data_IF_925028280619
#
_entry.id   IF_925028280619
#
_cell.length_a   1.000
_cell.length_b   1.000
_cell.length_c   1.000
_cell.angle_alpha   90.00
_cell.angle_beta   90.00
_cell.angle_gamma   90.00
#
_symmetry.space_group_name_H-M   'P 1'
#
loop_
_entity.id
_entity.type
_entity.pdbx_description
1 polymer ?
#
# COMPACT_ATOMS: atom_id res chain seq x y z
N UNK A 1 16.48 -0.16 4.40
CA UNK A 1 15.48 -1.31 3.31
C UNK A 1 14.73 -1.31 4.30
N UNK A 2 13.62 -2.31 3.54
CA UNK A 2 12.24 -2.79 4.47
C UNK A 2 13.03 -4.21 5.44
N UNK A 3 11.98 -4.62 5.75
CA UNK A 3 12.23 -5.53 6.80
C UNK A 3 12.25 -7.21 5.72
N UNK A 4 12.68 -8.54 5.93
CA UNK A 4 12.27 -9.44 5.52
C UNK A 4 10.38 -9.54 5.37
N UNK A 5 9.93 -9.14 6.60
CA UNK A 5 8.64 -9.65 6.72
C UNK A 5 7.77 -8.68 6.02
N UNK A 6 8.27 -7.51 5.88
CA UNK A 6 7.36 -6.34 4.88
C UNK A 6 7.95 -7.26 3.27
N UNK A 7 9.14 -7.71 3.00
CA UNK A 7 8.95 -8.19 1.49
C UNK A 7 8.06 -9.46 1.36
N UNK A 8 8.45 -9.98 2.36
CA UNK A 8 7.07 -11.55 2.67
C UNK A 8 5.70 -10.99 2.36
N UNK A 9 5.24 -9.88 3.33
CA UNK A 9 3.71 -9.90 2.71
C UNK A 9 3.49 -9.07 1.79
N UNK A 10 4.56 -8.16 1.20
CA UNK A 10 4.62 -7.66 -0.06
C UNK A 10 4.40 -8.93 -0.90
N UNK A 11 5.17 -9.47 -0.90
CA UNK A 11 5.00 -10.71 -2.20
C UNK A 11 3.79 -11.15 -1.92
N UNK A 12 3.30 -11.81 -1.10
CA UNK A 12 2.02 -12.82 -0.60
C UNK A 12 1.16 -11.77 -1.06
N UNK A 13 0.69 -10.27 -1.00
CA UNK A 13 0.09 -9.40 -1.32
C UNK A 13 0.17 -9.13 -3.08
N UNK A 14 0.99 -9.18 -3.46
CA UNK A 14 0.94 -8.89 -4.89
C UNK A 14 0.61 -10.23 -5.36
N UNK A 15 0.95 -11.35 -5.29
CA UNK A 15 0.51 -13.09 -5.42
C UNK A 15 -0.73 -13.13 -5.52
N UNK A 16 -1.35 -12.77 -4.34
CA UNK A 16 -2.95 -12.83 -3.97
C UNK A 16 -3.57 -11.53 -4.86
N UNK A 17 -3.21 -10.84 -5.36
CA UNK A 17 -4.13 -9.95 -6.13
C UNK A 17 -3.80 -10.34 -7.68
N UNK A 18 -2.90 -11.06 -8.33
CA UNK A 18 -2.49 -11.91 -9.20
C UNK A 18 -3.86 -13.11 -9.11
N UNK A 19 -4.19 -13.47 -8.55
CA UNK A 19 -4.36 -14.93 -8.11
C UNK A 19 -6.20 -14.18 -8.47
N UNK A 20 -6.71 -12.97 -7.26
CA UNK A 20 -8.03 -12.70 -7.92
C UNK A 20 -8.19 -12.30 -8.91
N UNK A 21 -7.46 -11.44 -9.62
CA UNK A 21 -7.58 -11.09 -11.11
C UNK A 21 -7.67 -11.86 -12.09
N UNK A 22 -7.01 -13.21 -11.85
CA UNK A 22 -6.70 -14.24 -12.90
C UNK A 22 -8.07 -15.23 -12.38
N UNK A 23 -9.06 -15.03 -11.45
CA UNK A 23 -9.93 -15.65 -10.93
C UNK A 23 -11.10 -15.04 -11.63
N UNK A 24 -11.09 -13.37 -11.69
CA UNK A 24 -12.05 -12.67 -11.90
C UNK A 24 -13.02 -12.47 -10.23
N UNK A 25 -12.17 -12.44 -9.36
CA UNK A 25 -12.81 -12.48 -8.31
C UNK A 25 -12.50 -10.80 -7.57
N UNK A 26 -13.47 -10.64 -6.64
CA UNK A 26 -12.86 -8.94 -5.96
C UNK A 26 -11.53 -8.64 -5.34
N UNK A 27 -10.77 -7.78 -5.39
CA UNK A 27 -9.39 -7.57 -5.15
C UNK A 27 -10.45 -6.94 -3.68
N UNK A 28 -8.88 -6.43 -2.34
CA UNK A 28 -9.11 -5.52 -1.70
C UNK A 28 -10.28 -4.32 -2.55
N UNK A 29 -10.24 -3.73 -1.29
CA UNK A 29 -10.93 -2.38 -1.40
C UNK A 29 -10.17 -1.54 -1.63
N UNK A 30 -10.59 -0.40 -2.68
CA UNK A 30 -10.09 0.74 -2.33
C UNK A 30 -9.26 1.63 -1.73
N UNK A 31 -9.51 1.22 0.01
CA UNK A 31 -9.15 2.00 1.03
C UNK A 31 -7.85 1.43 1.59
N UNK A 32 -8.28 -0.34 1.41
CA UNK A 32 -7.14 -0.98 1.36
C UNK A 32 -5.69 -0.94 0.68
N UNK A 33 -6.03 -0.80 -1.09
CA UNK A 33 -4.86 -0.79 -1.82
C UNK A 33 -4.49 0.93 -1.15
N UNK A 34 -5.34 1.64 -0.97
CA UNK A 34 -4.49 3.23 -0.58
C UNK A 34 -3.81 2.96 0.77
N UNK A 35 -4.40 2.14 1.25
CA UNK A 35 -3.15 2.21 2.66
C UNK A 35 -1.94 1.40 2.50
N UNK A 36 -1.76 0.19 1.80
CA UNK A 36 -0.73 -0.30 1.34
C UNK A 36 -0.19 -0.01 0.51
N UNK A 37 -0.69 1.07 -0.51
CA UNK A 37 0.39 1.93 -1.26
C UNK A 37 1.32 3.20 -0.29
N UNK A 38 0.39 4.09 0.56
CA UNK A 38 0.95 4.75 1.09
C UNK A 38 1.93 4.54 2.24
N UNK A 39 1.80 3.49 3.05
CA UNK A 39 3.18 2.52 4.08
C UNK A 39 3.66 2.29 3.50
N UNK A 40 3.80 1.43 1.55
CA UNK A 40 4.83 1.10 1.28
C UNK A 40 5.71 2.13 0.81
N UNK A 41 5.33 3.31 0.45
CA UNK A 41 6.01 4.25 -0.25
C UNK A 41 6.88 4.86 0.96
N UNK A 42 6.32 5.19 2.06
CA UNK A 42 6.66 5.52 3.30
C UNK A 42 8.02 4.69 3.85
N UNK A 43 7.76 3.27 3.84
CA UNK A 43 8.37 1.83 4.35
C UNK A 43 9.83 1.79 3.34
N UNK A 44 9.35 2.05 2.09
CA UNK A 44 10.94 1.77 1.17
C UNK A 44 11.62 3.33 1.02
N UNK A 45 11.15 4.20 1.82
CA UNK A 45 11.82 5.42 2.23
C UNK A 45 11.87 6.47 0.86
N UNK A 46 11.02 6.13 -0.06
CA UNK A 46 10.50 6.88 -0.91
C UNK A 46 10.24 8.51 -0.19
N UNK A 47 10.89 9.61 -1.03
CA UNK A 47 10.35 11.13 -0.72
C UNK A 47 9.27 11.73 -1.12
N UNK A 48 8.18 12.27 -0.51
CA UNK A 48 7.42 12.91 -0.95
C UNK A 48 7.08 13.79 -1.74
N UNK A 49 8.45 14.02 -1.92
CA UNK A 49 8.73 15.96 -2.19
C UNK A 49 8.68 15.50 -3.73
N UNK A 50 9.56 14.70 -3.95
CA UNK A 50 9.48 13.97 -5.47
C UNK A 50 8.14 13.23 -6.38
N UNK A 51 7.41 13.10 -5.40
CA UNK A 51 5.55 12.63 -5.88
C UNK A 51 5.33 13.60 -6.57
N UNK A 52 5.17 13.08 -7.95
CA UNK A 52 4.42 13.55 -9.15
C UNK A 52 2.99 14.23 -8.44
N UNK A 53 2.54 15.51 -8.70
CA UNK A 53 1.42 16.20 -8.51
C UNK A 53 0.40 15.30 -9.74
N UNK A 54 -0.69 14.65 -9.09
CA UNK A 54 -1.13 14.27 -10.47
C UNK A 54 -1.86 14.93 -11.03
N UNK A 55 -2.49 15.23 -12.00
CA UNK A 55 -3.29 15.87 -12.90
C UNK A 55 -4.85 16.15 -12.85
N UNK A 56 -5.70 16.97 -12.49
CA UNK A 56 -6.68 17.19 -12.27
C UNK A 56 -7.66 16.30 -12.71
N UNK A 57 -7.72 15.33 -13.72
CA UNK A 57 -8.43 14.59 -13.86
C UNK A 57 -8.39 12.95 -13.46
N UNK A 58 -7.10 13.34 -12.97
CA UNK A 58 -6.40 11.50 -12.22
C UNK A 58 -6.87 11.57 -10.93
N UNK A 59 -8.16 10.78 -10.77
CA UNK A 59 -8.67 10.93 -9.46
C UNK A 59 -7.98 9.78 -8.68
N UNK A 60 -7.60 8.58 -9.64
CA UNK A 60 -6.80 7.27 -9.07
C UNK A 60 -5.90 7.99 -8.24
N UNK A 61 -4.71 8.85 -9.23
CA UNK A 61 -2.82 9.10 -8.72
C UNK A 61 -3.31 10.33 -7.59
N UNK A 62 -4.58 11.27 -7.78
CA UNK A 62 -4.97 11.98 -6.36
C UNK A 62 -5.11 11.35 -4.93
N UNK A 63 -6.17 10.28 -5.38
CA UNK A 63 -6.30 9.56 -4.39
C UNK A 63 -4.91 8.72 -3.45
N UNK A 64 -3.86 8.16 -4.59
CA UNK A 64 -2.92 7.75 -3.83
C UNK A 64 -1.94 8.65 -3.61
N UNK A 65 -1.93 10.03 -3.62
CA UNK A 65 -0.79 10.81 -3.76
C UNK A 65 -1.57 11.41 -2.18
N UNK A 66 -2.46 11.56 -2.50
CA UNK A 66 -3.30 12.30 -0.96
C UNK A 66 -3.08 11.40 0.17
N UNK A 67 -3.60 10.07 0.16
CA UNK A 67 -3.21 9.13 1.07
C UNK A 67 -1.70 8.79 1.40
N UNK A 68 -0.89 8.97 0.36
CA UNK A 68 0.84 9.11 1.06
C UNK A 68 1.28 10.53 1.65
N UNK A 69 0.28 11.53 1.10
CA UNK A 69 0.77 12.49 1.91
C UNK A 69 0.58 13.16 3.42
N UNK A 70 -1.36 12.25 3.62
CA UNK A 70 -1.38 12.14 5.25
C UNK A 70 -1.19 10.87 5.94
N UNK A 71 -0.23 10.31 5.82
CA UNK A 71 0.92 9.37 6.19
C UNK A 71 1.95 9.80 6.74
N UNK A 72 2.63 10.76 5.65
CA UNK A 72 3.72 11.84 5.74
C UNK A 72 3.57 12.77 6.70
N UNK A 73 2.01 13.58 6.56
CA UNK A 73 2.46 14.47 7.31
C UNK A 73 1.51 13.84 8.63
N UNK A 74 1.33 13.08 8.99
CA UNK A 74 1.41 12.32 10.38
C UNK A 74 2.59 11.86 11.15
N UNK A 75 3.52 12.15 10.43
CA UNK A 75 4.69 11.89 10.88
C UNK A 75 5.35 10.55 11.00
N UNK A 76 4.41 9.73 10.50
CA UNK A 76 5.08 8.26 10.36
C UNK A 76 6.09 7.76 9.74
N UNK A 77 7.21 7.16 10.71
CA UNK A 77 8.46 6.63 10.42
C UNK A 77 8.57 5.72 9.38
N UNK A 78 9.58 5.11 8.41
CA UNK A 78 9.58 4.00 7.62
C UNK A 78 9.54 2.90 8.45
N UNK A 79 9.76 2.43 9.72
CA UNK A 79 9.81 1.80 10.57
C UNK A 79 8.24 1.46 10.79
N UNK A 80 7.29 2.49 11.62
CA UNK A 80 5.90 2.46 12.11
C UNK A 80 4.99 2.15 10.29
N UNK A 81 5.43 2.51 9.29
CA UNK A 81 4.96 2.44 8.03
C UNK A 81 4.77 1.22 7.56
N UNK A 82 5.87 0.38 7.88
CA UNK A 82 6.37 -1.04 7.73
C UNK A 82 5.63 -1.94 8.91
N UNK A 83 5.41 -1.26 9.93
CA UNK A 83 4.88 -2.22 10.57
C UNK A 83 3.12 -2.11 10.31
N UNK A 84 2.63 -1.42 10.08
CA UNK A 84 1.59 -0.84 9.48
C UNK A 84 1.08 -1.68 8.17
N UNK A 85 2.12 -1.44 7.35
CA UNK A 85 2.06 -2.30 6.04
C UNK A 85 1.80 -3.90 6.02
N UNK A 86 2.34 -4.43 7.00
CA UNK A 86 2.33 -5.53 7.77
C UNK A 86 1.08 -5.93 7.78
N UNK A 87 0.23 -5.23 9.32
CA UNK A 87 -0.79 -5.72 9.99
C UNK A 87 -1.58 -5.53 8.43
N UNK A 88 -1.95 -4.56 7.97
CA UNK A 88 -3.14 -4.16 7.13
C UNK A 88 -2.71 -5.68 5.77
N UNK A 89 -1.57 -5.80 5.79
CA UNK A 89 -1.39 -6.96 4.73
C UNK A 89 -1.97 -8.10 5.14
N UNK A 90 -1.58 -8.39 6.36
CA UNK A 90 -1.77 -9.70 7.44
C UNK A 90 -3.60 -10.07 6.84
N UNK A 91 -4.28 -8.77 7.61
CA UNK A 91 -5.50 -8.62 7.25
C UNK A 91 -6.19 -9.02 6.28
N UNK A 92 -5.69 -8.39 5.17
CA UNK A 92 -6.30 -8.36 3.70
C UNK A 92 -5.52 -9.42 3.30
N UNK A 93 -4.80 -10.41 3.53
CA UNK A 93 -4.74 -12.35 3.26
C UNK A 93 -5.55 -12.93 3.66
N UNK A 94 -5.76 -12.77 4.87
CA UNK A 94 -6.84 -13.49 5.73
C UNK A 94 -8.05 -13.12 5.01
N UNK A 95 -8.60 -11.87 4.92
CA UNK A 95 -9.92 -12.07 4.32
C UNK A 95 -9.76 -13.05 3.01
N UNK A 96 -8.78 -12.86 2.13
CA UNK A 96 -8.98 -13.37 0.87
C UNK A 96 -8.30 -14.56 0.30
N UNK A 97 -8.03 -15.45 1.35
CA UNK A 97 -6.98 -16.29 1.09
C UNK A 97 -8.09 -17.96 1.18
N UNK A 98 -9.92 -17.36 0.94
CA UNK A 98 -10.62 -18.58 0.43
C UNK A 98 -11.02 -18.33 -0.74
#
# INVERSE_FOLDING_TARGET
>A
MPSEKFTDVYKKISAMGDKLKAAGKQGPSNDEQLQLYAYAKVAEGKDFGEAKKPGMFDLAGKAKYNKWKEVVDAGTTQQQAEEKYIEVGEQILAKHDN
#
